data_IF_281880382116
#
_entry.id   IF_281880382116
#
_cell.length_a   1.000
_cell.length_b   1.000
_cell.length_c   1.000
_cell.angle_alpha   90.00
_cell.angle_beta   90.00
_cell.angle_gamma   90.00
#
_symmetry.space_group_name_H-M   'P 1'
#
loop_
_entity.id
_entity.type
_entity.pdbx_description
1 polymer ?
#
# COMPACT_ATOMS: atom_id res chain seq x y z
N UNK A 1 -3.98 12.41 -10.61
CA UNK A 1 -2.42 12.90 -9.42
C UNK A 1 -2.93 13.66 -9.01
N UNK A 2 -2.14 13.78 -7.28
CA UNK A 2 -3.02 13.81 -6.35
C UNK A 2 -1.93 15.11 -6.02
N UNK A 3 -2.65 16.62 -5.70
CA UNK A 3 -2.25 17.65 -6.09
C UNK A 3 -2.10 18.47 -4.21
N UNK A 4 -0.83 18.25 -3.62
CA UNK A 4 -0.55 19.27 -2.38
C UNK A 4 -1.43 20.69 -2.70
N UNK A 5 -2.59 21.22 -1.90
CA UNK A 5 -2.62 22.05 -1.73
C UNK A 5 -2.50 22.45 0.26
N UNK A 6 -1.89 23.82 0.47
CA UNK A 6 -1.83 24.48 1.47
C UNK A 6 -2.50 25.37 1.79
N UNK A 7 -3.40 24.92 2.48
CA UNK A 7 -4.52 26.19 3.20
C UNK A 7 -3.96 27.94 3.87
N UNK A 8 -4.51 28.66 2.95
CA UNK A 8 -3.64 30.03 3.53
C UNK A 8 -4.61 30.67 4.38
N UNK A 9 -5.46 29.70 5.11
CA UNK A 9 -6.77 30.16 6.38
C UNK A 9 -8.07 30.79 5.60
N UNK A 10 -8.80 31.39 6.58
CA UNK A 10 -10.05 32.01 6.69
C UNK A 10 -11.25 31.53 6.71
N UNK A 11 -11.02 30.05 7.53
CA UNK A 11 -12.84 29.70 7.58
C UNK A 11 -13.48 30.08 8.50
N UNK A 12 -14.69 30.86 8.27
CA UNK A 12 -15.19 31.26 9.46
C UNK A 12 -15.93 30.31 10.40
N UNK A 13 -15.95 29.19 10.02
CA UNK A 13 -17.03 27.95 10.76
C UNK A 13 -16.07 27.47 11.54
N UNK A 14 -15.00 27.11 11.37
CA UNK A 14 -13.91 26.49 11.72
C UNK A 14 -12.38 27.51 12.72
N UNK A 15 -12.46 27.03 13.98
CA UNK A 15 -11.38 27.79 15.07
C UNK A 15 -10.25 27.08 15.63
N UNK A 16 -9.42 27.46 14.95
CA UNK A 16 -7.90 27.06 15.06
C UNK A 16 -7.01 28.34 15.76
N UNK A 17 -6.01 27.83 16.33
CA UNK A 17 -5.00 28.80 17.12
C UNK A 17 -3.88 29.70 15.64
N UNK A 18 -4.22 29.02 14.88
CA UNK A 18 -3.33 29.60 13.72
C UNK A 18 -4.20 29.76 12.26
N UNK A 19 -5.75 30.24 12.48
CA UNK A 19 -6.27 30.51 11.53
C UNK A 19 -6.05 29.25 10.51
N UNK A 20 -5.93 28.01 10.58
CA UNK A 20 -5.75 26.83 9.70
C UNK A 20 -4.83 27.37 8.33
N UNK A 21 -4.10 28.34 8.66
CA UNK A 21 -2.82 28.83 7.98
C UNK A 21 -1.58 27.72 8.24
N UNK A 22 -1.57 26.93 6.60
CA UNK A 22 -0.29 25.70 6.81
C UNK A 22 -1.16 24.38 7.02
N UNK A 23 -2.34 23.91 7.18
CA UNK A 23 -3.07 22.91 6.56
C UNK A 23 -2.73 22.33 5.28
N UNK A 24 -2.48 21.33 5.19
CA UNK A 24 -2.29 20.86 3.92
C UNK A 24 -3.68 19.72 3.76
N UNK A 25 -3.76 19.52 2.49
CA UNK A 25 -4.65 19.17 1.82
C UNK A 25 -4.20 18.56 0.46
N UNK A 26 -4.75 17.16 0.36
CA UNK A 26 -4.44 16.19 -1.01
C UNK A 26 -5.71 16.68 -1.75
N UNK A 27 -5.67 17.30 -2.87
CA UNK A 27 -7.06 17.02 -4.21
C UNK A 27 -6.08 16.07 -5.55
N UNK A 28 -7.51 15.44 -5.49
CA UNK A 28 -7.28 14.44 -6.79
C UNK A 28 -7.33 15.67 -8.11
N UNK A 29 -6.14 15.60 -9.18
CA UNK A 29 -6.55 16.68 -10.09
C UNK A 29 -6.35 14.95 -11.55
N UNK A 30 -7.15 14.75 -12.30
CA UNK A 30 -7.18 14.02 -13.19
C UNK A 30 -6.27 14.58 -14.48
N UNK A 31 -6.12 15.63 -14.38
CA UNK A 31 -4.91 16.26 -15.62
C UNK A 31 -3.29 16.46 -15.03
N UNK A 32 -2.94 16.41 -14.16
CA UNK A 32 -2.14 16.37 -13.40
C UNK A 32 -1.03 15.61 -13.37
N UNK A 33 -1.19 13.97 -14.40
CA UNK A 33 -0.48 13.27 -14.42
C UNK A 33 0.79 13.06 -14.84
N UNK A 34 2.45 12.91 -14.92
CA UNK A 34 3.06 12.98 -15.64
C UNK A 34 3.06 11.71 -16.67
N UNK A 35 3.58 11.90 -17.77
CA UNK A 35 3.03 10.24 -18.35
C UNK A 35 3.55 8.85 -17.82
N UNK A 36 4.56 8.81 -17.14
CA UNK A 36 5.45 7.73 -16.15
C UNK A 36 4.21 7.66 -15.27
N UNK A 37 3.92 8.63 -14.47
CA UNK A 37 2.84 8.02 -13.66
C UNK A 37 1.47 7.35 -13.98
N UNK A 38 0.99 8.32 -15.10
CA UNK A 38 -0.13 7.67 -15.98
C UNK A 38 0.12 6.13 -16.20
N UNK A 39 1.72 5.76 -17.04
CA UNK A 39 1.57 4.45 -17.15
C UNK A 39 1.80 3.42 -15.59
N UNK A 40 2.08 4.08 -14.84
CA UNK A 40 2.14 2.92 -13.53
C UNK A 40 0.50 2.74 -13.48
N UNK A 41 -0.34 3.79 -13.53
CA UNK A 41 -1.91 3.12 -12.99
C UNK A 41 -2.56 2.63 -14.12
N UNK A 42 -2.11 2.28 -15.30
CA UNK A 42 -3.02 2.05 -16.59
C UNK A 42 -1.88 0.67 -17.04
N UNK A 43 -0.88 0.18 -15.78
CA UNK A 43 0.23 -0.86 -16.00
C UNK A 43 -1.14 -2.21 -16.26
N UNK A 44 -0.47 -3.14 -16.15
CA UNK A 44 -0.83 -4.78 -16.36
C UNK A 44 -1.11 -4.70 -14.65
N UNK A 45 -2.56 -5.01 -14.46
CA UNK A 45 -2.67 -5.67 -13.19
C UNK A 45 -1.54 -6.44 -12.22
N UNK A 46 -1.30 -6.23 -11.06
CA UNK A 46 -0.28 -6.85 -9.99
C UNK A 46 -1.63 -7.82 -9.22
N UNK A 47 -0.85 -9.11 -8.56
CA UNK A 47 -1.78 -9.61 -7.28
C UNK A 47 -1.96 -9.01 -6.70
N UNK A 48 -0.60 -7.92 -6.08
CA UNK A 48 -0.61 -7.00 -5.04
C UNK A 48 -1.72 -5.98 -4.77
N UNK A 49 -1.62 -5.34 -6.32
CA UNK A 49 -2.68 -4.47 -6.19
C UNK A 49 -4.27 -4.46 -6.40
N UNK A 50 -4.11 -6.05 -7.16
CA UNK A 50 -5.87 -6.62 -6.75
C UNK A 50 -6.52 -6.69 -6.03
N UNK A 51 -5.55 -7.74 -4.74
CA UNK A 51 -5.81 -8.44 -3.80
C UNK A 51 -6.25 -7.04 -2.78
N UNK A 52 -5.17 -6.19 -2.43
CA UNK A 52 -5.47 -5.17 -1.54
C UNK A 52 -6.23 -4.03 -2.14
N UNK A 53 -6.51 -3.82 -3.29
CA UNK A 53 -7.37 -3.41 -3.78
C UNK A 53 -10.01 -3.76 -3.35
N UNK A 54 -9.11 -4.89 -4.14
CA UNK A 54 -10.17 -5.78 -3.40
C UNK A 54 -10.73 -5.68 -1.89
N UNK A 55 -9.60 -6.26 -0.76
CA UNK A 55 -10.27 -5.73 0.34
C UNK A 55 -10.22 -4.64 1.12
N UNK A 56 -9.61 -3.54 0.29
CA UNK A 56 -10.21 -2.14 0.41
C UNK A 56 -11.35 -2.33 0.40
N UNK A 57 -12.23 -2.10 -0.75
CA UNK A 57 -13.33 -2.11 -1.28
C UNK A 57 -14.37 -2.90 -0.38
N UNK A 58 -13.75 -3.98 0.46
CA UNK A 58 -14.42 -4.60 1.43
C UNK A 58 -14.78 -4.29 2.85
N UNK A 59 -13.65 -3.54 2.88
CA UNK A 59 -13.29 -2.85 4.26
C UNK A 59 -14.70 -1.46 4.22
N UNK A 60 -14.46 -0.94 3.26
CA UNK A 60 -15.14 0.29 2.89
C UNK A 60 -16.92 0.03 2.69
N UNK A 61 -17.14 -1.58 2.88
CA UNK A 61 -18.74 -1.47 2.67
C UNK A 61 -19.38 -1.97 1.62
N UNK A 62 -17.97 -2.22 0.50
CA UNK A 62 -18.62 -2.85 -0.85
C UNK A 62 -18.86 -4.62 -1.06
N UNK A 63 -20.14 -4.69 -1.09
CA UNK A 63 -20.66 -5.92 -1.21
C UNK A 63 -19.62 -6.59 -1.93
N UNK A 64 -19.49 -7.92 -2.09
CA UNK A 64 -18.91 -9.28 -3.39
C UNK A 64 -19.63 -9.34 -4.35
N UNK A 65 -20.80 -9.35 -4.05
CA UNK A 65 -21.72 -9.45 -5.45
C UNK A 65 -22.73 -8.03 -5.11
N UNK A 66 -22.20 -6.45 -5.33
CA UNK A 66 -23.23 -5.48 -5.51
C UNK A 66 -23.93 -5.74 -7.11
N UNK A 67 -23.40 -6.09 -7.61
CA UNK A 67 -24.63 -6.20 -9.32
C UNK A 67 -24.00 -5.32 -10.31
N UNK A 68 -22.68 -4.63 -9.56
CA UNK A 68 -22.09 -3.28 -10.90
C UNK A 68 -20.88 -4.20 -10.99
N UNK A 69 -20.23 -5.45 -10.80
CA UNK A 69 -19.79 -6.59 -11.58
C UNK A 69 -18.08 -6.02 -11.54
N UNK A 70 -17.95 -5.23 -11.20
CA UNK A 70 -16.09 -4.40 -10.56
C UNK A 70 -15.50 -5.38 -9.34
N UNK A 71 -16.51 -6.41 -8.16
CA UNK A 71 -16.07 -6.88 -7.13
C UNK A 71 -15.84 -8.19 -7.80
N UNK A 72 -16.60 -8.79 -8.82
CA UNK A 72 -16.63 -10.18 -9.24
C UNK A 72 -15.81 -9.84 -10.25
N UNK A 73 -15.50 -8.99 -10.95
CA UNK A 73 -14.47 -8.96 -11.82
C UNK A 73 -13.12 -8.69 -11.40
N UNK A 74 -12.93 -8.03 -10.46
CA UNK A 74 -11.13 -8.09 -9.61
C UNK A 74 -11.16 -9.57 -8.66
N UNK A 75 -12.52 -9.92 -8.00
CA UNK A 75 -12.46 -11.41 -7.32
C UNK A 75 -12.06 -12.57 -8.44
N UNK A 76 -12.47 -12.68 -9.20
CA UNK A 76 -12.27 -13.60 -10.32
C UNK A 76 -10.80 -13.30 -11.08
N UNK A 77 -10.12 -12.48 -11.57
CA UNK A 77 -9.08 -12.08 -12.08
C UNK A 77 -7.52 -12.63 -10.94
N UNK A 78 -8.50 -12.46 -9.43
CA UNK A 78 -7.21 -12.65 -8.44
C UNK A 78 -7.69 -14.32 -8.33
N UNK A 79 -8.29 -15.53 -8.75
CA UNK A 79 -8.85 -16.50 -8.25
C UNK A 79 -7.63 -17.06 -9.49
N UNK A 80 -8.24 -16.24 -11.26
CA UNK A 80 -7.85 -17.13 -12.36
C UNK A 80 -6.05 -16.53 -12.36
N UNK A 81 -5.26 -16.47 -11.32
CA UNK A 81 -3.92 -15.88 -11.35
C UNK A 81 -2.97 -16.34 -10.25
N UNK A 82 -3.57 -17.31 -9.48
CA UNK A 82 -3.52 -17.91 -8.63
C UNK A 82 -3.94 -17.81 -6.90
N UNK A 83 -4.87 -16.96 -7.03
CA UNK A 83 -5.43 -16.55 -5.44
C UNK A 83 -4.08 -15.63 -4.92
N UNK A 84 -5.06 -15.21 -3.72
CA UNK A 84 -4.37 -14.17 -2.68
C UNK A 84 -2.87 -14.75 -2.28
N UNK A 85 -2.76 -16.17 -1.97
CA UNK A 85 -1.57 -16.55 -1.81
C UNK A 85 -0.36 -16.27 -2.66
N UNK A 86 -0.57 -15.85 -3.75
CA UNK A 86 0.42 -15.79 -4.97
C UNK A 86 0.70 -14.19 -4.73
N UNK A 87 0.27 -13.41 -3.43
CA UNK A 87 0.68 -12.00 -3.33
C UNK A 87 1.91 -11.97 -2.61
N UNK A 88 2.96 -10.76 -2.56
CA UNK A 88 4.10 -10.59 -2.27
C UNK A 88 4.02 -10.27 -0.42
N UNK A 89 5.61 -10.81 0.44
CA UNK A 89 5.59 -10.77 1.56
C UNK A 89 4.55 -9.67 1.94
N UNK A 90 4.78 -8.75 1.82
CA UNK A 90 4.34 -7.24 2.26
C UNK A 90 2.52 -7.45 2.62
N UNK A 91 2.16 -7.81 0.99
CA UNK A 91 0.47 -8.11 1.03
C UNK A 91 0.37 -8.93 2.17
N UNK A 92 1.06 -10.37 2.40
CA UNK A 92 0.64 -11.44 3.12
C UNK A 92 0.99 -11.04 4.51
N UNK A 93 1.78 -9.87 4.57
CA UNK A 93 1.76 -9.45 6.31
C UNK A 93 0.29 -8.39 6.49
N UNK A 94 0.06 -7.56 5.47
CA UNK A 94 -1.10 -6.62 5.71
C UNK A 94 -2.70 -7.54 6.33
N UNK A 95 -2.47 -8.78 4.85
CA UNK A 95 -3.69 -10.07 4.94
C UNK A 95 -3.62 -10.15 6.34
N UNK A 96 -2.87 -10.63 7.17
CA UNK A 96 -2.60 -11.77 8.20
C UNK A 96 -2.53 -10.75 9.48
N UNK A 97 -2.34 -9.69 9.53
CA UNK A 97 -2.68 -8.42 10.44
C UNK A 97 -4.00 -7.92 10.65
N UNK A 98 -5.13 -8.35 8.69
CA UNK A 98 -6.40 -8.35 9.14
C UNK A 98 -7.31 -10.25 9.58
N UNK A 99 -6.32 -10.98 9.71
CA UNK A 99 -6.73 -11.78 10.15
C UNK A 99 -7.16 -12.79 8.96
N UNK A 100 -7.50 -12.52 7.98
CA UNK A 100 -7.41 -13.21 6.17
C UNK A 100 -6.59 -13.81 5.84
N UNK A 101 -5.18 -14.05 6.66
CA UNK A 101 -4.15 -14.74 6.23
C UNK A 101 -3.26 -15.48 7.26
N UNK A 102 -2.92 -16.76 7.48
CA UNK A 102 -2.50 -17.38 8.66
C UNK A 102 -0.74 -16.86 8.78
N UNK A 103 -0.60 -16.39 10.24
CA UNK A 103 0.55 -15.74 10.13
C UNK A 103 2.26 -16.65 9.56
N UNK A 104 1.67 -17.94 10.06
CA UNK A 104 3.09 -18.67 9.67
C UNK A 104 3.04 -18.62 8.14
N UNK A 105 2.70 -18.09 7.19
CA UNK A 105 2.60 -17.94 5.63
C UNK A 105 3.68 -17.01 5.61
N UNK A 106 3.84 -15.90 6.55
CA UNK A 106 4.77 -14.82 6.22
C UNK A 106 6.48 -15.35 6.28
N UNK A 107 7.33 -14.80 5.98
CA UNK A 107 8.65 -15.15 6.36
C UNK A 107 8.64 -14.17 8.14
N UNK A 108 9.04 -14.99 8.70
CA UNK A 108 10.03 -14.47 9.93
C UNK A 108 10.96 -13.78 9.87
N UNK A 109 10.96 -12.19 10.55
CA UNK A 109 11.97 -11.35 10.61
C UNK A 109 12.27 -11.54 12.30
N UNK A 110 13.21 -11.98 13.00
CA UNK A 110 13.48 -12.12 13.98
C UNK A 110 13.97 -10.49 14.50
N UNK A 111 12.88 -10.69 15.51
CA UNK A 111 13.60 -9.43 15.91
C UNK A 111 14.70 -8.79 16.82
N UNK A 112 15.54 -10.46 17.48
CA UNK A 112 16.66 -10.55 17.68
C UNK A 112 17.91 -10.07 16.83
N UNK A 113 17.49 -9.82 15.12
CA UNK A 113 18.33 -8.91 14.44
C UNK A 113 18.93 -7.80 14.92
N UNK A 114 17.83 -7.06 15.33
CA UNK A 114 18.32 -5.38 15.98
C UNK A 114 19.04 -5.79 17.36
N UNK A 115 19.17 -7.20 17.99
CA UNK A 115 20.24 -7.09 18.65
C UNK A 115 21.78 -7.16 18.75
N UNK A 116 21.72 -7.43 17.30
CA UNK A 116 23.36 -8.21 16.60
C UNK A 116 24.24 -6.98 17.04
N UNK A 117 25.50 -7.17 17.19
CA UNK A 117 26.66 -5.72 17.40
C UNK A 117 26.38 -4.94 16.26
N UNK A 118 26.55 -3.16 16.22
CA UNK A 118 26.78 -3.05 14.46
C UNK A 118 27.71 -3.21 13.62
N UNK A 119 28.85 -3.69 13.96
CA UNK A 119 29.80 -4.57 13.16
C UNK A 119 29.28 -5.35 12.21
N UNK A 120 28.00 -5.91 12.45
CA UNK A 120 27.58 -6.84 11.65
C UNK A 120 26.83 -6.72 10.17
N UNK A 121 27.41 -6.96 9.27
CA UNK A 121 26.19 -6.39 8.13
C UNK A 121 24.96 -6.15 7.84
N UNK A 122 24.44 -7.87 8.68
CA UNK A 122 23.29 -7.52 8.60
C UNK A 122 22.26 -7.23 10.04
N UNK A 123 23.38 -6.52 10.37
CA UNK A 123 22.54 -5.10 11.55
C UNK A 123 20.92 -4.17 10.95
N UNK A 124 20.64 -3.73 11.14
CA UNK A 124 19.60 -3.01 10.69
C UNK A 124 19.94 -1.49 10.29
N UNK A 125 20.86 -1.00 11.54
CA UNK A 125 21.54 0.19 11.19
C UNK A 125 22.26 0.37 10.09
N UNK A 126 22.84 -0.77 9.70
CA UNK A 126 23.93 -0.98 8.70
C UNK A 126 22.98 -0.35 7.35
N UNK A 127 21.55 -0.65 7.44
CA UNK A 127 21.23 -0.35 6.00
C UNK A 127 20.57 1.49 5.87
N UNK A 128 20.23 1.76 4.55
CA UNK A 128 19.69 3.01 4.18
C UNK A 128 18.32 2.44 4.55
N UNK A 129 17.43 3.56 5.32
CA UNK A 129 15.82 3.33 5.65
C UNK A 129 15.31 2.91 5.03
N UNK A 130 15.34 2.74 3.12
CA UNK A 130 14.69 2.35 2.41
C UNK A 130 15.41 0.79 2.13
N UNK A 131 16.50 0.66 2.49
CA UNK A 131 16.85 -0.51 1.86
C UNK A 131 16.69 -1.83 3.00
N UNK A 132 16.38 -1.22 4.07
CA UNK A 132 15.52 -1.73 5.52
C UNK A 132 14.40 -2.24 4.89
N UNK A 133 13.37 -1.39 5.02
CA UNK A 133 12.00 -1.79 4.49
C UNK A 133 12.18 -2.44 3.19
N UNK A 134 13.21 -2.50 2.17
CA UNK A 134 12.83 -3.36 1.25
C UNK A 134 12.88 -4.98 1.61
N UNK A 135 13.71 -5.37 2.35
CA UNK A 135 14.20 -6.38 2.69
C UNK A 135 12.80 -7.17 3.48
N UNK A 136 11.97 -6.51 4.22
CA UNK A 136 10.49 -6.75 4.15
C UNK A 136 9.49 -7.34 3.25
N UNK A 137 9.83 -6.50 2.37
CA UNK A 137 9.12 -6.78 0.97
C UNK A 137 9.51 -8.38 0.14
N UNK A 138 10.42 -8.77 0.59
CA UNK A 138 11.30 -9.85 -0.09
C UNK A 138 11.17 -9.09 -1.77
N UNK A 139 12.56 -9.92 -1.88
CA UNK A 139 12.85 -9.73 -2.99
C UNK A 139 12.05 -10.16 -4.34
N UNK A 140 10.76 -9.40 -4.63
CA UNK A 140 9.98 -9.34 -5.89
C UNK A 140 11.25 -8.99 -6.84
N UNK A 141 11.42 -9.49 -7.72
CA UNK A 141 11.99 -9.77 -9.12
C UNK A 141 11.24 -8.39 -9.96
N UNK A 142 11.21 -7.44 -9.43
CA UNK A 142 10.30 -6.46 -10.52
C UNK A 142 11.59 -6.26 -11.59
N UNK A 143 11.10 -7.71 -12.53
CA UNK A 143 11.66 -7.89 -13.74
C UNK A 143 11.01 -6.78 -14.85
N UNK A 144 11.14 -5.98 -15.14
CA UNK A 144 10.52 -5.07 -16.30
C UNK A 144 10.65 -5.77 -17.41
#
# INVERSE_FOLDING_TARGET
MWKLKIAEGGNPWLRTLNNHVGRQVWEFDPDLGSPEDLAQIEGPSTMFGSVLSYVTLRLLGEEANDGQGAMEGGRRWILDHGGATAITSWGKMWLSVLGVFEWSGNNPLPPEICLLPYILPIHPGSFSSYDWVLSFIGSANFSY
#
